data_IF_080178194016
#
_entry.id   IF_080178194016
#
_cell.length_a   1.000
_cell.length_b   1.000
_cell.length_c   1.000
_cell.angle_alpha   90.00
_cell.angle_beta   90.00
_cell.angle_gamma   90.00
#
_symmetry.space_group_name_H-M   'P 1'
#
loop_
_entity.id
_entity.type
_entity.pdbx_description
1 polymer ?
#
# COMPACT_ATOMS: atom_id res chain seq x y z
N UNK A 1 21.56 -54.27 -67.30
CA UNK A 1 20.14 -54.78 -66.42
C UNK A 1 20.00 -55.05 -65.44
N UNK A 2 19.89 -54.22 -64.68
CA UNK A 2 18.95 -54.80 -63.03
C UNK A 2 18.29 -53.81 -62.59
N UNK A 3 17.51 -53.89 -62.20
CA UNK A 3 15.86 -52.47 -61.86
C UNK A 3 15.85 -52.75 -60.36
N UNK A 4 16.23 -51.85 -59.75
CA UNK A 4 15.73 -51.74 -58.37
C UNK A 4 14.34 -50.60 -58.47
N UNK A 5 13.18 -50.92 -58.15
CA UNK A 5 11.98 -50.30 -58.24
C UNK A 5 12.25 -49.60 -56.14
N UNK A 6 11.51 -48.60 -56.44
CA UNK A 6 11.49 -47.26 -55.30
C UNK A 6 9.71 -47.92 -54.68
N UNK A 7 9.51 -47.53 -53.37
CA UNK A 7 8.42 -48.07 -52.73
C UNK A 7 7.10 -46.85 -52.34
N UNK A 8 6.03 -46.63 -52.76
CA UNK A 8 5.26 -45.52 -52.59
C UNK A 8 5.24 -45.19 -51.26
N UNK A 9 4.41 -43.73 -50.92
CA UNK A 9 4.98 -43.40 -49.69
C UNK A 9 3.60 -43.55 -48.47
N UNK A 10 4.21 -43.68 -47.39
CA UNK A 10 4.05 -44.14 -46.30
C UNK A 10 2.96 -42.67 -45.81
N UNK A 11 1.43 -43.01 -46.05
CA UNK A 11 0.98 -41.77 -44.88
C UNK A 11 1.18 -42.33 -43.53
N UNK A 12 1.75 -41.56 -42.83
CA UNK A 12 2.29 -41.37 -41.18
C UNK A 12 1.31 -40.09 -40.30
N UNK A 13 -0.16 -40.20 -39.76
CA UNK A 13 -0.44 -39.50 -38.95
C UNK A 13 0.56 -38.33 -38.42
N UNK A 14 0.12 -37.19 -38.60
CA UNK A 14 0.41 -36.34 -37.64
C UNK A 14 0.37 -36.63 -36.30
N UNK A 15 1.72 -36.17 -35.28
CA UNK A 15 1.56 -36.38 -33.56
C UNK A 15 0.63 -35.80 -32.97
N UNK A 16 -0.23 -36.49 -32.18
CA UNK A 16 -1.22 -35.61 -30.99
C UNK A 16 -0.11 -34.76 -30.85
N UNK A 17 -0.90 -33.16 -30.98
CA UNK A 17 -1.13 -31.77 -30.48
C UNK A 17 -0.91 -32.03 -28.97
N UNK A 18 -0.22 -33.08 -27.95
CA UNK A 18 -0.68 -32.52 -26.57
C UNK A 18 -0.09 -31.32 -26.42
N UNK A 19 -0.81 -29.96 -26.89
CA UNK A 19 -0.46 -28.31 -26.27
C UNK A 19 -1.35 -29.13 -24.45
N UNK A 20 0.00 -29.94 -23.78
CA UNK A 20 -0.32 -29.73 -22.39
C UNK A 20 -0.30 -28.02 -21.67
N UNK A 21 -1.68 -27.95 -21.04
CA UNK A 21 -1.65 -26.54 -20.15
C UNK A 21 -0.43 -26.18 -19.20
N UNK A 22 0.22 -24.89 -19.69
CA UNK A 22 1.54 -24.69 -19.29
C UNK A 22 1.85 -25.00 -17.21
N UNK A 23 2.34 -25.99 -17.04
CA UNK A 23 2.83 -26.77 -15.61
C UNK A 23 2.13 -25.27 -14.30
N UNK A 24 1.16 -25.57 -13.81
CA UNK A 24 0.77 -24.83 -12.45
C UNK A 24 2.23 -24.64 -11.71
N UNK A 25 3.26 -23.82 -11.83
CA UNK A 25 4.20 -23.66 -11.19
C UNK A 25 3.43 -22.75 -9.79
N UNK A 26 4.11 -23.53 -8.73
CA UNK A 26 3.81 -23.56 -7.46
C UNK A 26 3.57 -21.87 -7.04
N UNK A 27 2.93 -21.02 -6.23
CA UNK A 27 3.10 -19.70 -6.13
C UNK A 27 4.18 -19.74 -5.34
N UNK A 28 5.10 -19.13 -5.47
CA UNK A 28 6.33 -18.83 -4.22
C UNK A 28 5.77 -17.77 -3.06
N UNK A 29 5.40 -18.14 -1.79
CA UNK A 29 4.91 -17.16 -1.16
C UNK A 29 5.57 -15.82 -1.36
N UNK A 30 7.01 -15.66 -1.70
CA UNK A 30 7.78 -14.76 -1.31
C UNK A 30 7.81 -14.50 -2.49
N UNK A 31 7.59 -14.85 -3.86
CA UNK A 31 7.20 -14.42 -5.17
C UNK A 31 6.29 -13.41 -5.91
N UNK A 32 6.32 -12.01 -6.17
CA UNK A 32 5.21 -11.10 -6.57
C UNK A 32 4.59 -11.48 -7.68
N UNK A 33 3.09 -11.91 -7.41
CA UNK A 33 2.49 -12.91 -8.55
C UNK A 33 2.68 -11.68 -10.00
N UNK A 34 2.85 -12.18 -11.11
CA UNK A 34 2.92 -11.65 -12.56
C UNK A 34 1.90 -10.13 -12.52
N UNK A 35 2.46 -9.48 -13.23
CA UNK A 35 1.59 -8.08 -13.25
C UNK A 35 0.52 -8.19 -14.12
N UNK A 36 0.21 -9.07 -15.42
CA UNK A 36 -0.30 -9.56 -15.50
C UNK A 36 -1.46 -10.20 -15.45
N UNK A 37 -1.13 -11.34 -14.59
CA UNK A 37 -2.15 -12.32 -13.89
C UNK A 37 -2.69 -11.26 -12.85
N UNK A 38 -2.11 -9.88 -12.86
CA UNK A 38 -2.60 -9.82 -11.41
C UNK A 38 -3.68 -8.59 -12.15
N UNK A 39 -3.40 -7.88 -13.54
CA UNK A 39 -4.52 -7.05 -13.76
C UNK A 39 -5.66 -8.08 -14.65
N UNK A 40 -5.58 -9.65 -14.82
CA UNK A 40 -6.35 -10.02 -15.46
C UNK A 40 -7.48 -10.20 -14.62
N UNK A 41 -7.33 -10.76 -13.24
CA UNK A 41 -7.94 -10.98 -11.95
C UNK A 41 -8.53 -9.41 -11.03
N UNK A 42 -8.51 -8.27 -11.87
CA UNK A 42 -9.12 -7.15 -11.34
C UNK A 42 -9.91 -7.01 -11.81
N UNK A 43 -10.46 -7.51 -13.28
CA UNK A 43 -11.23 -7.15 -14.08
C UNK A 43 -12.92 -7.88 -13.49
N UNK A 44 -12.49 -8.91 -12.36
CA UNK A 44 -13.51 -9.12 -11.70
C UNK A 44 -13.94 -8.82 -10.51
N UNK A 45 -12.97 -8.04 -9.77
CA UNK A 45 -13.56 -8.09 -8.98
C UNK A 45 -14.76 -6.48 -8.19
N UNK A 46 -15.10 -5.96 -7.78
CA UNK A 46 -16.07 -5.25 -7.64
C UNK A 46 -15.55 -4.14 -7.54
N UNK A 47 -15.99 -2.57 -7.71
CA UNK A 47 -14.97 -1.67 -7.53
C UNK A 47 -14.69 -1.11 -5.99
N UNK A 48 -15.60 -1.06 -4.94
CA UNK A 48 -15.20 -0.97 -3.49
C UNK A 48 -13.67 -1.53 -3.48
N UNK A 49 -13.91 -3.21 -3.70
CA UNK A 49 -12.83 -4.03 -3.45
C UNK A 49 -11.41 -3.45 -4.51
N UNK A 50 -11.64 -2.80 -5.33
CA UNK A 50 -10.59 -2.32 -5.97
C UNK A 50 -9.71 -0.60 -4.97
N UNK A 51 -10.73 -0.05 -5.04
CA UNK A 51 -10.28 0.97 -3.51
C UNK A 51 -9.82 1.02 -2.22
N UNK A 52 -10.54 -0.48 -1.83
CA UNK A 52 -10.11 -1.24 -0.62
C UNK A 52 -8.67 -1.73 -0.99
N UNK A 53 -8.51 -2.49 -2.14
CA UNK A 53 -6.85 -2.84 -2.26
C UNK A 53 -5.86 -1.92 -2.55
N UNK A 54 -6.34 -0.67 -3.24
CA UNK A 54 -5.68 0.39 -3.78
C UNK A 54 -4.94 1.35 -2.03
N UNK A 55 -5.98 1.55 -0.90
CA UNK A 55 -5.51 2.27 0.57
C UNK A 55 -4.75 1.34 1.07
N UNK A 56 -4.77 -0.59 0.87
CA UNK A 56 -4.15 -1.60 1.10
C UNK A 56 -2.42 -1.23 0.82
N UNK A 57 -2.37 -0.88 -0.15
CA UNK A 57 -0.97 -0.71 -1.53
C UNK A 57 -0.61 0.24 -1.00
N UNK A 58 -1.26 1.33 -0.86
CA UNK A 58 -0.63 3.00 -0.58
C UNK A 58 -0.25 2.87 1.02
N UNK A 59 -0.95 2.36 2.23
CA UNK A 59 -0.48 1.82 3.08
C UNK A 59 1.11 0.81 3.67
N UNK A 60 1.05 0.41 2.80
CA UNK A 60 1.98 -0.75 2.84
C UNK A 60 2.80 0.34 2.16
N UNK A 61 3.17 1.27 1.07
CA UNK A 61 3.98 2.03 0.46
C UNK A 61 4.57 3.02 1.02
N UNK A 62 3.53 3.80 2.05
CA UNK A 62 3.95 4.76 3.60
C UNK A 62 4.90 3.84 4.54
N UNK A 63 4.46 2.54 4.90
CA UNK A 63 5.24 2.55 6.19
C UNK A 63 6.45 1.63 5.31
N UNK A 64 6.84 2.02 4.07
CA UNK A 64 8.09 1.49 3.72
C UNK A 64 8.91 2.61 3.61
N UNK A 65 8.40 3.54 3.07
CA UNK A 65 9.07 4.84 3.50
C UNK A 65 9.22 5.36 4.50
N UNK A 66 8.62 5.34 5.54
CA UNK A 66 8.83 5.44 6.73
C UNK A 66 9.84 4.53 7.49
N UNK A 67 10.32 3.46 7.23
CA UNK A 67 11.22 2.39 7.51
C UNK A 67 12.46 2.81 7.18
N UNK A 68 12.46 3.16 5.54
CA UNK A 68 13.68 3.68 5.00
C UNK A 68 14.29 4.87 5.55
N UNK A 69 13.43 5.92 5.59
CA UNK A 69 13.44 7.10 6.70
C UNK A 69 14.27 6.82 7.78
N UNK A 70 14.05 5.70 9.00
CA UNK A 70 14.40 5.09 10.13
C UNK A 70 15.63 5.01 9.84
N UNK A 71 16.02 4.11 8.63
CA UNK A 71 17.32 3.27 8.23
C UNK A 71 18.13 4.16 8.35
N UNK A 72 17.71 5.06 7.25
CA UNK A 72 18.74 6.23 6.85
C UNK A 72 19.79 6.65 7.55
N UNK A 73 20.04 7.04 8.86
CA UNK A 73 21.20 7.19 9.93
C UNK A 73 22.41 6.19 9.94
N UNK A 74 21.60 4.78 9.80
CA UNK A 74 22.79 3.94 9.92
C UNK A 74 23.39 3.59 8.81
N UNK A 75 22.55 3.45 7.87
CA UNK A 75 23.28 3.54 6.38
C UNK A 75 24.21 5.02 6.13
N UNK A 76 23.97 5.65 6.70
CA UNK A 76 25.18 7.28 6.55
C UNK A 76 25.90 6.81 7.16
N UNK A 77 25.90 6.51 8.54
CA UNK A 77 27.26 5.71 9.45
C UNK A 77 27.88 4.63 8.81
N UNK A 78 27.72 3.93 7.41
CA UNK A 78 27.82 3.16 6.88
C UNK A 78 27.67 1.81 6.82
N UNK A 79 26.37 1.16 7.74
CA UNK A 79 25.84 -0.02 7.36
C UNK A 79 25.25 -0.31 6.36
N UNK A 80 26.21 -1.38 5.64
CA UNK A 80 25.66 -1.60 4.62
C UNK A 80 24.24 -2.77 4.50
N UNK A 81 24.20 -3.20 5.68
CA UNK A 81 22.91 -4.27 5.48
C UNK A 81 21.32 -3.05 5.48
N UNK A 82 22.07 -1.81 6.18
CA UNK A 82 20.85 -0.98 6.25
C UNK A 82 20.56 -0.09 4.84
N UNK A 83 21.58 -0.24 4.70
CA UNK A 83 21.68 0.40 2.72
C UNK A 83 21.08 -0.71 1.88
N UNK A 84 21.13 -2.03 2.07
CA UNK A 84 20.70 -2.72 0.79
C UNK A 84 18.82 -3.47 1.40
N UNK A 85 18.96 -3.09 2.83
CA UNK A 85 17.68 -3.62 3.18
C UNK A 85 16.83 -2.39 2.29
N UNK A 86 17.22 -0.89 2.01
CA UNK A 86 16.46 0.03 2.11
C UNK A 86 16.77 0.16 0.68
N UNK A 87 17.34 -0.68 -0.20
CA UNK A 87 17.27 -0.43 -1.64
C UNK A 87 16.57 -2.06 -2.11
N UNK A 88 16.27 -3.21 -1.50
CA UNK A 88 15.27 -4.25 -1.41
C UNK A 88 13.68 -2.92 -1.04
N UNK A 89 13.46 -2.13 -0.26
CA UNK A 89 12.35 -1.75 -0.19
C UNK A 89 12.07 -0.88 -1.48
N UNK A 90 13.15 -0.23 -1.96
CA UNK A 90 12.64 0.57 -2.94
C UNK A 90 12.38 -0.22 -3.64
N UNK A 91 12.87 -1.70 -4.38
CA UNK A 91 12.43 -1.83 -5.29
C UNK A 91 10.80 -2.92 -4.93
N UNK A 92 10.43 -3.43 -3.80
CA UNK A 92 9.46 -3.58 -3.60
C UNK A 92 8.53 -1.93 -3.66
N UNK A 93 8.44 -0.56 -3.39
CA UNK A 93 7.73 0.56 -3.64
C UNK A 93 7.39 0.66 -5.23
N UNK A 94 8.49 0.15 -5.84
CA UNK A 94 8.42 0.32 -7.40
C UNK A 94 7.54 -1.14 -7.79
N UNK A 95 7.87 -2.15 -7.44
CA UNK A 95 6.33 -2.85 -7.77
C UNK A 95 5.17 -2.59 -7.28
N UNK A 96 4.83 -2.22 -5.98
CA UNK A 96 3.38 -1.65 -5.28
C UNK A 96 3.06 -0.68 -6.12
N UNK A 97 3.75 0.10 -6.75
CA UNK A 97 3.83 1.48 -7.34
C UNK A 97 3.02 1.21 -8.96
N UNK A 98 3.51 0.35 -9.46
CA UNK A 98 3.01 -0.79 -10.37
C UNK A 98 1.85 -1.10 -10.47
N UNK A 99 1.64 -2.38 -8.96
CA UNK A 99 0.01 -2.07 -9.34
C UNK A 99 -1.04 -1.57 -8.73
N UNK A 100 -0.47 -0.56 -8.30
CA UNK A 100 -1.33 0.57 -8.08
C UNK A 100 -1.65 1.56 -9.66
N UNK A 101 -0.92 1.64 -10.25
CA UNK A 101 -1.76 2.00 -12.37
C UNK A 101 -2.13 1.29 -12.71
N UNK A 102 -1.83 -0.37 -12.90
CA UNK A 102 -3.00 -1.08 -12.46
C UNK A 102 -4.36 -0.88 -12.27
N UNK A 103 -4.39 -0.69 -10.74
CA UNK A 103 -5.88 -0.61 -10.44
C UNK A 103 -6.22 0.74 -10.88
N UNK A 104 -5.97 2.10 -11.50
CA UNK A 104 -6.20 3.06 -11.69
C UNK A 104 -6.78 2.62 -13.14
N UNK A 105 -6.06 1.83 -13.57
CA UNK A 105 -6.22 1.90 -15.43
C UNK A 105 -7.44 1.24 -15.18
N UNK A 106 -7.76 -0.11 -14.16
CA UNK A 106 -9.30 -0.74 -14.06
C UNK A 106 -9.92 0.44 -13.74
N UNK A 107 -9.91 1.10 -12.67
CA UNK A 107 -11.13 1.86 -12.21
C UNK A 107 -11.45 2.94 -13.44
N UNK A 108 -10.39 3.72 -14.44
CA UNK A 108 -10.76 4.33 -15.39
C UNK A 108 -11.35 3.83 -16.60
N UNK A 109 -10.95 2.49 -16.86
CA UNK A 109 -11.64 1.65 -17.53
C UNK A 109 -13.06 1.14 -17.62
N UNK A 110 -13.37 1.40 -16.30
CA UNK A 110 -14.72 1.53 -16.14
C UNK A 110 -15.85 2.89 -15.92
N UNK A 111 -14.66 3.73 -16.63
CA UNK A 111 -15.58 5.22 -16.76
C UNK A 111 -15.56 5.77 -15.14
N UNK A 112 -15.21 5.40 -14.60
CA UNK A 112 -14.82 6.13 -12.99
C UNK A 112 -13.61 6.80 -12.64
N UNK A 113 -13.49 7.82 -11.70
CA UNK A 113 -12.42 8.43 -11.52
C UNK A 113 -11.76 7.60 -10.56
N UNK A 114 -9.93 7.98 -11.10
CA UNK A 114 -9.45 7.49 -10.05
C UNK A 114 -8.84 8.61 -8.83
N UNK A 115 -9.54 8.85 -7.83
CA UNK A 115 -9.39 9.45 -6.42
C UNK A 115 -7.75 9.36 -5.77
N UNK A 116 -6.87 9.99 -6.55
CA UNK A 116 -5.11 10.24 -5.76
C UNK A 116 -5.21 10.48 -4.27
N UNK A 117 -4.26 10.00 -3.57
CA UNK A 117 -3.94 10.64 -2.82
C UNK A 117 -3.25 11.40 -2.12
N UNK A 118 -3.50 12.62 -1.10
CA UNK A 118 -3.12 13.28 -1.00
C UNK A 118 -1.33 13.55 -1.08
N UNK A 119 -1.04 12.27 -0.76
CA UNK A 119 0.32 12.40 -0.49
C UNK A 119 1.00 12.24 -1.79
N UNK A 120 0.24 11.43 -2.45
CA UNK A 120 0.69 11.51 -4.40
C UNK A 120 1.10 12.82 -5.21
N UNK A 121 0.17 14.20 -4.38
CA UNK A 121 0.35 15.44 -4.81
C UNK A 121 1.59 16.21 -4.54
N UNK A 122 2.08 15.51 -3.05
CA UNK A 122 3.45 16.32 -2.70
C UNK A 122 4.53 15.84 -3.28
N UNK A 123 4.78 14.68 -3.99
CA UNK A 123 5.87 14.16 -4.43
C UNK A 123 5.87 14.48 -5.81
N UNK A 124 5.38 14.97 -6.50
CA UNK A 124 6.01 15.64 -7.92
C UNK A 124 6.31 17.09 -8.29
N UNK A 125 7.55 17.20 -8.74
CA UNK A 125 8.11 17.78 -8.97
C UNK A 125 7.79 18.38 -10.51
N UNK A 126 6.78 19.66 -10.95
CA UNK A 126 5.93 19.42 -12.26
C UNK A 126 6.87 19.12 -13.43
N UNK A 127 5.63 17.90 -14.01
CA UNK A 127 5.62 17.25 -15.43
C UNK A 127 4.87 18.36 -16.23
N UNK A 128 4.90 19.15 -16.76
CA UNK A 128 3.64 19.67 -17.45
C UNK A 128 3.54 18.93 -18.95
N UNK A 129 1.76 18.00 -18.08
CA UNK A 129 0.75 17.57 -19.53
C UNK A 129 -0.06 18.51 -19.61
N UNK A 130 0.17 18.98 -20.22
CA UNK A 130 -1.23 20.34 -20.60
C UNK A 130 -2.36 19.56 -21.69
N UNK A 131 -3.14 19.41 -20.72
CA UNK A 131 -4.69 18.97 -20.85
C UNK A 131 -5.97 18.49 -20.23
N UNK A 132 -6.46 20.11 -19.67
CA UNK A 132 -8.15 19.71 -20.04
C UNK A 132 -8.40 20.70 -18.94
N UNK A 133 -9.15 21.77 -19.31
CA UNK A 133 -10.01 22.84 -19.12
C UNK A 133 -11.37 22.38 -18.68
N UNK A 134 -11.69 23.38 -17.13
CA UNK A 134 -12.37 24.58 -16.90
C UNK A 134 -12.91 24.22 -15.72
N UNK A 135 -13.09 25.41 -15.02
CA UNK A 135 -13.86 25.82 -14.04
C UNK A 135 -13.61 26.41 -12.54
N UNK A 136 -13.26 27.29 -12.34
CA UNK A 136 -13.88 28.10 -11.07
C UNK A 136 -14.32 27.74 -9.95
N UNK A 137 -13.64 28.05 -8.72
CA UNK A 137 -14.00 29.51 -7.87
C UNK A 137 -13.37 29.74 -6.90
N UNK A 138 -12.33 30.60 -6.74
CA UNK A 138 -11.89 31.47 -6.03
C UNK A 138 -12.87 31.73 -4.33
N UNK A 139 -12.30 31.08 -3.39
CA UNK A 139 -12.52 31.68 -2.00
C UNK A 139 -11.61 31.80 -1.00
N UNK A 140 -11.03 32.89 -0.67
CA UNK A 140 -10.05 32.98 0.61
C UNK A 140 -10.40 32.80 1.44
N UNK A 141 -9.54 32.07 2.37
CA UNK A 141 -10.12 31.43 3.86
C UNK A 141 -8.45 31.58 4.71
N UNK A 142 -8.03 32.68 4.92
CA UNK A 142 -7.13 32.69 6.10
C UNK A 142 -7.82 32.58 7.82
N UNK A 143 -7.42 31.73 7.89
CA UNK A 143 -6.59 31.25 9.34
C UNK A 143 -5.71 30.82 9.69
N UNK A 144 -4.63 31.59 10.47
CA UNK A 144 -3.23 31.33 10.85
C UNK A 144 -3.99 30.88 12.25
N UNK A 145 -3.36 29.61 12.92
CA UNK A 145 -2.61 28.93 14.28
C UNK A 145 -2.27 28.34 14.42
N UNK A 146 -1.13 28.87 14.76
CA UNK A 146 0.02 28.31 15.90
C UNK A 146 0.67 26.51 15.71
N UNK A 147 1.55 26.08 15.86
CA UNK A 147 2.27 25.30 17.03
C UNK A 147 2.12 24.90 18.03
N UNK A 148 1.88 23.53 18.49
CA UNK A 148 2.16 23.37 19.49
C UNK A 148 2.91 21.81 19.43
N UNK A 149 4.27 23.03 20.32
CA UNK A 149 5.51 21.90 20.35
C UNK A 149 5.52 20.84 21.85
N UNK A 150 5.22 20.16 21.43
CA UNK A 150 5.31 18.78 22.68
C UNK A 150 6.75 18.45 22.76
N UNK A 151 7.86 19.43 23.34
CA UNK A 151 8.82 18.60 24.46
C UNK A 151 8.78 17.71 24.93
N UNK A 152 8.79 16.23 25.01
CA UNK A 152 9.15 15.36 25.95
C UNK A 152 10.66 15.29 26.50
N UNK A 153 10.48 15.24 27.84
CA UNK A 153 10.94 15.49 28.85
C UNK A 153 11.11 13.92 29.07
N UNK A 154 12.50 13.69 29.16
CA UNK A 154 13.74 12.11 29.58
C UNK A 154 13.88 11.87 31.38
N UNK A 155 12.88 11.80 31.62
CA UNK A 155 13.23 11.31 33.68
C UNK A 155 13.32 10.25 33.63
N UNK A 156 14.47 9.63 34.31
CA UNK A 156 15.25 8.07 34.99
C UNK A 156 15.11 8.08 36.32
N UNK A 157 14.09 7.71 36.93
CA UNK A 157 14.23 7.52 37.93
C UNK A 157 14.33 5.67 37.89
N UNK A 158 14.82 4.76 39.30
CA UNK A 158 15.42 3.40 39.59
C UNK A 158 14.37 2.67 40.27
N UNK A 159 14.39 1.51 40.37
CA UNK A 159 13.10 0.87 41.58
C UNK A 159 12.19 -0.32 40.51
N UNK A 160 12.71 -1.30 40.85
CA UNK A 160 11.80 -2.55 40.98
C UNK A 160 10.48 -2.54 41.16
N UNK A 161 9.37 -3.25 40.27
CA UNK A 161 8.86 -4.93 40.66
C UNK A 161 8.18 -5.35 39.63
N UNK A 162 8.45 -6.59 39.17
CA UNK A 162 7.48 -6.91 38.14
C UNK A 162 6.03 -7.73 38.24
N UNK A 163 5.37 -7.51 37.05
CA UNK A 163 3.79 -7.63 36.99
C UNK A 163 3.64 -7.15 35.69
N UNK A 164 2.69 -8.03 35.06
CA UNK A 164 2.15 -8.32 33.58
C UNK A 164 2.65 -7.41 32.45
N UNK A 165 2.94 -7.61 31.30
CA UNK A 165 2.85 -7.06 29.59
C UNK A 165 1.40 -6.52 29.65
N UNK A 166 1.14 -5.37 29.55
CA UNK A 166 -0.43 -5.15 28.75
C UNK A 166 -0.08 -4.83 27.26
N UNK A 167 -0.84 -5.60 26.54
CA UNK A 167 -1.01 -5.69 25.24
C UNK A 167 -1.22 -4.43 24.42
N UNK A 168 -0.42 -3.60 23.98
CA UNK A 168 -0.92 -2.51 22.60
C UNK A 168 -2.26 -2.39 22.31
N UNK A 169 -2.93 -1.57 22.40
CA UNK A 169 -3.78 -0.47 21.58
C UNK A 169 -4.94 -1.39 20.80
N UNK A 170 -5.69 -1.83 21.66
CA UNK A 170 -6.74 -2.27 21.07
C UNK A 170 -8.10 -1.97 22.71
N UNK A 171 -8.72 -0.72 22.63
CA UNK A 171 -9.68 -1.11 23.72
C UNK A 171 -10.44 -1.78 24.07
N UNK A 172 -10.94 -2.76 24.28
CA UNK A 172 -12.24 -3.74 24.36
C UNK A 172 -12.99 -3.13 24.58
N UNK A 173 -14.52 -3.08 23.83
CA UNK A 173 -15.81 -2.41 23.84
C UNK A 173 -16.04 -2.14 25.41
N UNK A 174 -15.99 -3.07 25.96
CA UNK A 174 -16.06 -2.34 27.58
C UNK A 174 -15.04 -1.15 28.10
N UNK A 175 -13.73 -1.45 27.70
CA UNK A 175 -13.31 0.05 28.17
C UNK A 175 -13.44 1.10 27.56
N UNK A 176 -13.94 0.93 25.99
CA UNK A 176 -14.30 1.94 25.60
C UNK A 176 -15.84 3.18 26.11
N UNK A 177 -16.24 2.50 26.27
CA UNK A 177 -17.77 2.26 27.40
C UNK A 177 -17.61 3.04 28.57
N UNK A 178 -16.42 2.17 29.38
CA UNK A 178 -16.33 3.12 30.75
C UNK A 178 -15.18 4.24 30.41
N UNK A 179 -14.36 4.66 29.49
CA UNK A 179 -13.83 5.60 29.18
C UNK A 179 -14.72 6.90 28.60
N UNK A 180 -16.19 6.56 28.03
CA UNK A 180 -17.08 7.67 27.52
C UNK A 180 -17.69 7.97 28.57
N UNK A 181 -18.19 7.01 29.13
CA UNK A 181 -18.72 7.35 30.51
C UNK A 181 -18.00 8.44 31.58
N UNK A 182 -16.72 7.86 32.19
CA UNK A 182 -16.07 8.96 32.66
C UNK A 182 -15.51 10.06 31.57
N UNK A 183 -15.71 10.35 30.78
CA UNK A 183 -15.46 11.65 30.34
C UNK A 183 -16.96 12.80 30.42
N UNK A 184 -17.58 11.93 30.61
CA UNK A 184 -19.33 12.50 30.49
C UNK A 184 -19.77 12.72 31.85
N UNK A 185 -19.09 12.00 32.92
CA UNK A 185 -19.22 12.45 34.10
C UNK A 185 -18.55 13.13 34.75
N UNK A 186 -17.14 14.07 34.10
CA UNK A 186 -16.59 14.90 34.64
C UNK A 186 -16.85 16.49 34.34
N UNK A 187 -18.10 16.95 33.32
CA UNK A 187 -18.63 17.82 32.59
C UNK A 187 -20.18 18.70 33.56
N UNK A 188 -20.31 17.68 34.85
CA UNK A 188 -22.18 18.10 35.25
C UNK A 188 -21.72 19.14 37.02
N UNK A 189 -20.51 19.44 36.77
CA UNK A 189 -20.59 19.76 38.17
C UNK A 189 -19.39 21.22 38.07
N UNK A 190 -19.73 22.44 37.05
CA UNK A 190 -19.45 24.12 37.47
C UNK A 190 -20.61 24.65 36.55
N UNK A 191 -21.84 24.64 36.76
CA UNK A 191 -22.57 25.38 36.04
C UNK A 191 -23.20 26.21 37.13
N UNK A 192 -21.88 26.87 37.87
CA UNK A 192 -22.37 28.34 39.07
C UNK A 192 -22.16 29.47 38.84
N UNK A 193 -23.32 29.75 38.89
CA UNK A 193 -23.39 30.95 38.50
C UNK A 193 -23.13 32.74 38.95
N UNK A 194 -21.80 32.95 38.80
CA UNK A 194 -21.60 34.13 39.19
C UNK A 194 -22.27 35.38 38.53
N UNK A 195 -23.15 35.97 39.47
CA UNK A 195 -23.64 37.24 39.78
C UNK A 195 -23.22 37.94 41.21
#
# INVERSE_FOLDING_TARGET
MAVLTWPPPSNGNPPPSTAQPPPAIPADPTNPIDPSRFAAALEELPLDTLHSKAAEIRNSITRLRESNEQMMPFADEGDAECREAMFENLQVIGRMNGRLGLLKAEVERRGMVWMRDPEDLREEPGEESAAHMNGTTATNGVTNRTNGQHVVENNAISGQVAAPRAPSGRLTDEELRQQLAAQLDGDEDDDGVHL
#
